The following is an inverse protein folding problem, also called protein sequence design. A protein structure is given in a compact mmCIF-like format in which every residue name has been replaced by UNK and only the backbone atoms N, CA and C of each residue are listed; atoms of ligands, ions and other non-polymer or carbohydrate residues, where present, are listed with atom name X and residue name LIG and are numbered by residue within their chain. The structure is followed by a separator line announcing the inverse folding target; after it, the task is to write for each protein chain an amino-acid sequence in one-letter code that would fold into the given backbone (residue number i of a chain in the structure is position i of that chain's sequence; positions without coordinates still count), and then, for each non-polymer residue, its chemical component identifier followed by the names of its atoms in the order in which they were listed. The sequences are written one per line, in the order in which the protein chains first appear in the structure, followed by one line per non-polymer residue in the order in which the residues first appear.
data_IF_841597139199
#
_entry.id   IF_841597139199
#
_cell.length_a   1.000
_cell.length_b   1.000
_cell.length_c   1.000
_cell.angle_alpha   90.00
_cell.angle_beta   90.00
_cell.angle_gamma   90.00
#
_symmetry.space_group_name_H-M   'P 1'
#
loop_
_entity.id
_entity.type
_entity.pdbx_description
1 polymer ?
#
# COMPACT_ATOMS: atom_id res chain seq x y z
N UNK A 1 -2.39 -4.47 18.88
CA UNK A 1 -2.72 -3.44 18.05
C UNK A 1 -1.27 -2.36 18.60
N UNK A 2 -0.20 -2.21 17.65
CA UNK A 2 0.58 -1.52 18.09
C UNK A 2 0.59 0.16 18.04
N UNK A 3 0.34 1.02 18.86
CA UNK A 3 -0.09 1.98 19.08
C UNK A 3 1.11 2.80 18.28
N UNK A 4 0.82 3.80 17.28
CA UNK A 4 2.00 4.37 16.12
C UNK A 4 2.74 5.25 17.58
N UNK A 5 1.50 5.85 18.33
CA UNK A 5 2.54 6.80 19.52
C UNK A 5 3.29 6.24 20.02
N UNK A 6 3.15 5.40 20.75
CA UNK A 6 4.39 4.53 21.26
C UNK A 6 5.97 4.73 20.70
N UNK A 7 5.70 4.14 19.36
CA UNK A 7 6.63 3.37 18.26
C UNK A 7 7.54 5.14 18.58
N UNK A 8 6.57 6.28 17.82
CA UNK A 8 7.26 7.36 18.06
C UNK A 8 8.05 7.76 18.55
N UNK A 9 7.86 7.53 20.30
CA UNK A 9 8.38 7.84 21.08
C UNK A 9 9.73 7.22 21.31
N UNK A 10 9.69 6.23 21.17
CA UNK A 10 10.89 5.27 21.16
C UNK A 10 12.02 5.66 20.32
N UNK A 11 10.95 5.97 18.62
CA UNK A 11 12.13 6.14 17.56
C UNK A 11 13.22 7.39 17.41
N UNK A 12 14.80 6.94 16.97
CA UNK A 12 15.56 7.81 16.87
C UNK A 12 15.09 8.70 15.89
N UNK A 13 15.91 10.43 15.39
CA UNK A 13 15.69 11.49 14.78
C UNK A 13 16.03 10.53 13.36
N UNK A 14 15.52 11.64 12.44
CA UNK A 14 14.42 11.79 12.55
C UNK A 14 13.26 10.83 12.42
N UNK A 15 12.38 11.52 13.43
CA UNK A 15 11.04 10.88 14.18
C UNK A 15 9.61 10.67 12.79
N UNK A 16 8.48 10.06 13.09
CA UNK A 16 7.84 9.25 12.21
C UNK A 16 6.65 8.91 11.90
N UNK A 17 5.31 9.39 12.34
CA UNK A 17 4.14 8.62 12.87
C UNK A 17 3.83 7.42 11.64
N UNK A 18 3.81 8.20 10.45
CA UNK A 18 3.12 7.12 9.13
C UNK A 18 5.00 6.80 8.71
N UNK A 19 4.82 5.56 8.31
CA UNK A 19 5.62 5.01 7.28
C UNK A 19 5.41 5.03 5.92
N UNK A 20 4.58 5.05 5.78
CA UNK A 20 3.53 4.93 4.41
C UNK A 20 3.04 6.24 3.77
N UNK A 21 2.56 6.49 2.90
CA UNK A 21 2.26 7.97 2.07
C UNK A 21 0.35 7.12 2.01
N UNK A 22 -0.37 8.22 2.38
CA UNK A 22 -1.83 7.99 2.56
C UNK A 22 -1.88 7.90 0.62
N UNK A 23 -1.23 8.55 -0.17
CA UNK A 23 -1.73 8.50 -1.72
C UNK A 23 -0.38 7.90 -2.49
N UNK A 24 -0.62 6.84 -3.10
CA UNK A 24 0.69 6.10 -3.93
C UNK A 24 0.05 5.58 -5.01
N UNK A 25 1.07 5.78 -6.74
CA UNK A 25 0.16 5.17 -7.26
C UNK A 25 -0.21 3.67 -7.06
N UNK A 26 0.37 2.77 -6.47
CA UNK A 26 0.05 1.48 -6.23
C UNK A 26 -1.44 1.20 -6.01
N UNK A 27 -1.45 2.56 -4.51
CA UNK A 27 -3.35 2.37 -4.52
C UNK A 27 -4.23 2.73 -5.39
N UNK A 28 -3.78 4.16 -5.99
CA UNK A 28 -4.52 3.83 -7.27
C UNK A 28 -4.55 2.78 -8.56
N UNK A 29 -3.82 2.36 -8.60
CA UNK A 29 -4.01 1.09 -9.88
C UNK A 29 -4.30 -0.07 -9.17
N UNK A 30 -4.33 -0.44 -7.89
CA UNK A 30 -4.88 -1.17 -6.91
C UNK A 30 -6.46 -1.35 -6.83
N UNK A 31 -6.97 0.79 -6.86
CA UNK A 31 -8.18 0.36 -6.52
C UNK A 31 -9.09 0.78 -7.85
N UNK A 32 -8.02 1.06 -9.44
CA UNK A 32 -8.55 0.67 -10.52
C UNK A 32 -8.03 -0.71 -11.21
N UNK A 33 -7.73 -1.42 -10.42
CA UNK A 33 -7.58 -2.80 -11.04
C UNK A 33 -8.82 -3.80 -12.32
N UNK A 34 -10.12 -3.37 -11.96
CA UNK A 34 -11.20 -4.08 -12.65
C UNK A 34 -11.45 -3.05 -13.51
N UNK A 35 -10.91 -1.65 -13.64
CA UNK A 35 -11.18 -0.99 -15.18
C UNK A 35 -10.22 -0.91 -15.69
N UNK A 36 -8.99 -0.77 -15.35
CA UNK A 36 -7.97 -0.85 -16.22
C UNK A 36 -6.71 -1.62 -15.69
N UNK A 37 -7.04 -3.38 -16.11
CA UNK A 37 -5.99 -4.45 -15.55
C UNK A 37 -4.59 -3.89 -15.79
N UNK A 38 -4.32 -3.89 -17.05
CA UNK A 38 -3.31 -3.43 -17.81
C UNK A 38 -1.93 -2.83 -17.19
N UNK A 39 -2.64 -1.86 -16.33
CA UNK A 39 -1.58 -0.78 -15.48
C UNK A 39 -1.18 -1.82 -14.54
N UNK A 40 -2.31 -2.55 -14.09
CA UNK A 40 -1.62 -3.64 -12.55
C UNK A 40 -0.68 -4.49 -12.91
N UNK A 41 -1.11 -5.05 -14.25
CA UNK A 41 -0.09 -6.04 -14.28
C UNK A 41 0.94 -5.60 -15.50
N UNK A 42 1.25 -4.41 -16.00
CA UNK A 42 2.47 -4.08 -16.64
C UNK A 42 3.38 -4.06 -15.00
N UNK A 43 3.32 -3.25 -14.08
CA UNK A 43 3.52 -2.99 -12.49
C UNK A 43 4.30 -4.80 -11.74
N UNK A 44 3.13 -5.34 -11.64
CA UNK A 44 3.05 -6.97 -11.22
C UNK A 44 4.04 -7.65 -11.95
N UNK A 45 4.33 -7.65 -13.65
CA UNK A 45 5.32 -8.25 -14.11
C UNK A 45 4.23 -9.20 -14.91
N UNK A 46 3.34 -9.15 -15.04
CA UNK A 46 2.79 -9.77 -15.61
C UNK A 46 1.30 -10.91 -15.08
N UNK A 47 1.20 -10.34 -14.02
CA UNK A 47 0.37 -11.12 -13.34
C UNK A 47 -0.08 -10.47 -12.22
N UNK A 48 -1.25 -10.88 -11.29
CA UNK A 48 -2.62 -10.45 -10.09
C UNK A 48 -1.54 -10.34 -9.21
N UNK A 49 -1.64 -9.90 -8.04
CA UNK A 49 -1.11 -10.14 -6.45
C UNK A 49 -2.05 -11.62 -6.67
N UNK A 50 -1.60 -12.13 -4.97
CA UNK A 50 -3.00 -12.95 -4.44
C UNK A 50 -3.93 -12.64 -4.07
N UNK A 51 -5.01 -13.70 -4.37
CA UNK A 51 -6.64 -13.13 -4.05
C UNK A 51 -6.75 -12.40 -3.22
N UNK A 52 -5.94 -12.99 -2.07
CA UNK A 52 -6.23 -12.02 -0.31
C UNK A 52 -5.63 -10.75 0.10
N UNK A 53 -4.84 -10.45 -0.92
CA UNK A 53 -4.07 -9.45 -0.72
C UNK A 53 -5.11 -8.18 -1.60
N UNK A 54 -5.95 -8.94 -2.62
CA UNK A 54 -6.58 -8.00 -3.83
C UNK A 54 -8.01 -7.28 -2.67
N UNK A 55 -8.45 -6.38 -3.31
CA UNK A 55 -9.63 -5.88 -3.19
C UNK A 55 -10.58 -6.11 -3.17
N UNK A 56 -10.81 -6.95 -2.41
CA UNK A 56 -12.25 -8.06 -1.92
C UNK A 56 -13.35 -7.07 -1.73
N UNK A 57 -14.24 -7.07 -2.39
CA UNK A 57 -15.67 -6.01 -2.23
C UNK A 57 -16.39 -6.50 -0.80
#
# INVERSE_FOLDING_TARGET
MFNLQERYADMPEPKFLYGAHYSTPGYVLFYLSRQAPEYVLCLQNGKFDQPDRMFNR
#
